data_IF_039586004488
#
_entry.id   IF_039586004488
#
_cell.length_a   1.000
_cell.length_b   1.000
_cell.length_c   1.000
_cell.angle_alpha   90.00
_cell.angle_beta   90.00
_cell.angle_gamma   90.00
#
_symmetry.space_group_name_H-M   'P 1'
#
loop_
_entity.id
_entity.type
_entity.pdbx_description
1 polymer ?
#
# COMPACT_ATOMS: atom_id res chain seq x y z
N UNK A 1 -20.88 8.31 -18.24
CA UNK A 1 -19.57 7.50 -18.34
C UNK A 1 -18.36 7.83 -16.86
N UNK A 2 -18.01 7.55 -16.92
CA UNK A 2 -16.95 7.43 -15.77
C UNK A 2 -15.49 7.46 -16.24
N UNK A 3 -14.80 8.47 -15.57
CA UNK A 3 -13.94 9.07 -16.22
C UNK A 3 -12.12 9.04 -14.94
N UNK A 4 -11.60 7.89 -15.14
CA UNK A 4 -10.21 7.78 -13.95
C UNK A 4 -9.29 9.20 -14.48
N UNK A 5 -9.19 9.92 -13.32
CA UNK A 5 -7.97 10.54 -13.31
C UNK A 5 -6.84 9.93 -12.67
N UNK A 6 -5.38 10.42 -13.28
CA UNK A 6 -3.92 9.97 -12.40
C UNK A 6 -4.32 10.76 -11.10
N UNK A 7 -3.35 10.00 -10.15
CA UNK A 7 -2.55 10.61 -9.09
C UNK A 7 -2.15 11.75 -9.04
N UNK A 8 -2.15 12.94 -8.09
CA UNK A 8 -1.88 14.04 -8.16
C UNK A 8 -0.69 13.92 -8.06
N UNK A 9 0.37 13.05 -7.13
CA UNK A 9 1.73 12.95 -6.64
C UNK A 9 2.70 12.26 -7.75
N UNK A 10 1.79 12.23 -9.02
CA UNK A 10 2.36 11.46 -10.14
C UNK A 10 3.32 12.27 -10.81
N UNK A 11 4.43 12.15 -11.44
CA UNK A 11 5.66 12.52 -12.40
C UNK A 11 5.95 11.97 -13.61
N UNK A 12 5.70 10.64 -14.28
CA UNK A 12 5.48 10.18 -15.08
C UNK A 12 4.63 10.06 -15.64
N UNK A 13 4.19 8.80 -16.04
CA UNK A 13 2.88 8.58 -17.27
C UNK A 13 2.57 6.84 -16.56
N UNK A 14 0.89 6.93 -16.45
CA UNK A 14 0.55 5.78 -15.75
C UNK A 14 -0.46 5.58 -16.98
N UNK A 15 -0.45 4.23 -17.67
CA UNK A 15 -2.08 3.92 -18.46
C UNK A 15 -3.07 3.93 -17.87
N UNK A 16 -4.10 4.35 -18.12
CA UNK A 16 -5.45 4.28 -17.75
C UNK A 16 -6.28 3.65 -18.51
N UNK A 17 -5.68 2.39 -19.39
CA UNK A 17 -6.72 1.98 -20.52
C UNK A 17 -6.68 0.21 -19.58
N UNK A 18 -7.88 -0.40 -19.90
CA UNK A 18 -7.79 -1.92 -19.30
C UNK A 18 -8.40 -2.07 -17.66
N UNK A 19 -8.77 -0.87 -17.73
CA UNK A 19 -8.76 -0.97 -15.60
C UNK A 19 -10.52 -1.49 -15.68
N UNK A 20 -10.78 -1.99 -14.87
CA UNK A 20 -12.41 -2.80 -14.29
C UNK A 20 -12.78 -1.45 -13.60
N UNK A 21 -13.39 -0.90 -13.69
CA UNK A 21 -14.74 0.51 -12.66
C UNK A 21 -16.50 -0.88 -12.65
N UNK A 22 -16.21 -0.14 -11.24
CA UNK A 22 -17.55 -1.17 -10.76
C UNK A 22 -18.17 0.01 -10.43
N UNK A 23 -19.87 -0.31 -10.71
CA UNK A 23 -20.81 0.02 -9.86
C UNK A 23 -21.51 -0.67 -9.08
N UNK A 24 -21.89 -0.29 -8.09
CA UNK A 24 -22.65 -1.15 -6.98
C UNK A 24 -23.57 -0.22 -6.51
N UNK A 25 -25.06 -0.98 -6.47
CA UNK A 25 -26.18 -0.29 -5.96
C UNK A 25 -26.39 -0.62 -4.51
N UNK A 26 -27.44 -0.17 -3.88
CA UNK A 26 -27.64 -0.11 -2.61
C UNK A 26 -28.24 -1.53 -2.41
N UNK A 27 -29.06 -2.34 -3.34
CA UNK A 27 -29.19 -3.49 -3.12
C UNK A 27 -28.23 -4.50 -3.26
N UNK A 28 -26.83 -4.50 -3.60
CA UNK A 28 -25.32 -4.82 -3.76
C UNK A 28 -25.15 -5.50 -5.03
N UNK A 29 -26.12 -5.34 -6.16
CA UNK A 29 -25.61 -5.30 -7.66
C UNK A 29 -24.97 -5.05 -7.97
N UNK A 30 -23.63 -5.62 -8.40
CA UNK A 30 -22.62 -4.99 -9.26
C UNK A 30 -22.36 -4.86 -11.10
N UNK A 31 -22.36 -4.01 -11.31
CA UNK A 31 -22.21 -3.82 -13.14
C UNK A 31 -20.76 -3.34 -13.40
N UNK A 32 -19.66 -3.84 -14.42
CA UNK A 32 -18.94 -3.49 -14.44
C UNK A 32 -18.48 -3.02 -15.74
N UNK A 33 -17.27 -1.77 -16.14
CA UNK A 33 -17.19 -1.70 -17.74
C UNK A 33 -15.65 -1.39 -17.61
N UNK A 34 -14.78 -1.77 -18.45
CA UNK A 34 -13.64 -1.34 -18.78
C UNK A 34 -13.39 -0.16 -19.43
N UNK A 35 -11.88 0.29 -18.99
CA UNK A 35 -11.49 1.49 -19.23
C UNK A 35 -10.99 2.11 -21.03
N UNK A 36 -11.10 2.93 -21.33
CA UNK A 36 -10.33 3.18 -22.93
C UNK A 36 -8.99 3.52 -22.24
N UNK A 37 -8.49 4.00 -23.74
CA UNK A 37 -6.80 4.80 -23.64
C UNK A 37 -7.34 5.67 -22.89
N UNK A 38 -8.50 7.03 -22.43
CA UNK A 38 -8.83 8.13 -22.16
C UNK A 38 -9.12 7.95 -20.66
N UNK A 39 -8.95 6.52 -20.01
CA UNK A 39 -9.31 6.43 -19.26
C UNK A 39 -10.80 6.46 -18.29
N UNK A 40 -11.83 6.45 -19.27
CA UNK A 40 -13.21 6.13 -20.08
C UNK A 40 -14.14 5.23 -19.78
N UNK A 41 -14.90 4.66 -19.21
CA UNK A 41 -15.68 3.58 -18.68
C UNK A 41 -17.12 4.06 -19.45
N UNK A 42 -17.90 3.19 -20.13
CA UNK A 42 -19.12 3.62 -20.37
C UNK A 42 -20.02 2.71 -19.74
N UNK A 43 -20.94 2.85 -19.03
CA UNK A 43 -21.74 1.91 -18.52
C UNK A 43 -23.14 2.25 -19.21
N UNK A 44 -23.87 1.76 -20.05
CA UNK A 44 -25.45 1.75 -20.84
C UNK A 44 -26.60 1.20 -20.07
N UNK A 45 -27.67 1.67 -20.23
CA UNK A 45 -29.01 1.56 -19.68
C UNK A 45 -29.13 0.78 -18.24
N UNK A 46 -28.09 2.22 -17.61
CA UNK A 46 -28.76 2.30 -15.83
C UNK A 46 -29.53 2.27 -15.45
N UNK A 47 -30.63 1.64 -14.64
CA UNK A 47 -31.51 1.95 -13.60
C UNK A 47 -30.91 3.46 -12.79
N UNK A 48 -31.86 4.42 -12.94
CA UNK A 48 -32.52 5.46 -11.78
C UNK A 48 -31.76 5.10 -10.51
N UNK A 49 -30.08 5.24 -9.79
CA UNK A 49 -30.25 4.65 -8.51
C UNK A 49 -28.73 5.36 -7.84
N UNK A 50 -28.71 5.28 -6.48
CA UNK A 50 -27.43 5.60 -6.08
C UNK A 50 -26.54 4.26 -5.85
N UNK A 51 -24.88 4.53 -6.71
CA UNK A 51 -24.25 4.04 -7.00
C UNK A 51 -22.82 4.34 -5.96
N UNK A 52 -21.87 3.13 -5.44
CA UNK A 52 -20.71 3.12 -5.06
C UNK A 52 -20.07 3.31 -6.81
N UNK A 53 -18.96 3.79 -6.62
CA UNK A 53 -17.84 3.83 -8.02
C UNK A 53 -16.93 3.21 -7.25
N UNK A 54 -16.26 2.28 -7.84
CA UNK A 54 -15.25 1.75 -7.50
C UNK A 54 -14.03 1.66 -8.32
N UNK A 55 -12.58 1.44 -8.46
CA UNK A 55 -11.54 0.68 -9.13
C UNK A 55 -10.49 0.13 -8.04
N UNK A 56 -10.32 -0.65 -8.47
CA UNK A 56 -8.78 -1.21 -8.00
C UNK A 56 -7.98 -2.17 -8.60
N UNK A 57 -6.47 -1.92 -9.36
CA UNK A 57 -5.63 -2.49 -9.91
C UNK A 57 -4.23 -2.74 -9.03
N UNK A 58 -3.41 -3.25 -9.62
CA UNK A 58 -2.19 -3.39 -9.22
C UNK A 58 -1.34 -2.84 -10.49
N UNK A 59 0.24 -2.42 -9.72
CA UNK A 59 1.29 -1.62 -10.30
C UNK A 59 1.94 -2.94 -9.98
N UNK A 60 3.21 -3.47 -11.12
CA UNK A 60 4.33 -3.90 -10.74
C UNK A 60 5.52 -2.70 -10.35
N UNK A 61 6.68 -3.33 -10.05
CA UNK A 61 7.90 -2.09 -9.42
C UNK A 61 8.12 -1.49 -10.84
N UNK A 62 8.22 -2.20 -11.91
CA UNK A 62 8.18 -1.16 -13.72
C UNK A 62 7.49 -0.22 -13.57
N UNK A 63 6.22 -0.42 -13.45
CA UNK A 63 5.09 0.53 -13.70
C UNK A 63 4.79 1.37 -12.70
N UNK A 64 5.12 1.34 -11.74
CA UNK A 64 5.52 2.42 -10.65
C UNK A 64 6.74 3.28 -10.83
N UNK A 65 7.97 2.64 -11.45
CA UNK A 65 8.95 3.32 -11.02
C UNK A 65 8.57 4.37 -12.36
N UNK A 66 8.23 3.71 -13.05
CA UNK A 66 7.70 4.70 -14.73
C UNK A 66 6.65 5.79 -14.24
N UNK A 67 6.01 5.55 -13.26
CA UNK A 67 4.84 6.61 -13.06
C UNK A 67 5.28 7.65 -11.99
N UNK A 68 5.99 7.25 -11.24
CA UNK A 68 7.05 8.02 -10.26
C UNK A 68 8.13 8.69 -10.18
N UNK A 69 8.59 7.79 -11.09
CA UNK A 69 10.36 8.07 -11.12
C UNK A 69 11.11 7.63 -9.68
N UNK A 70 10.46 6.76 -8.65
CA UNK A 70 10.77 6.11 -7.58
C UNK A 70 11.92 4.52 -8.64
N UNK A 71 13.15 5.08 -8.06
CA UNK A 71 14.29 3.44 -8.41
C UNK A 71 14.25 2.64 -7.27
N UNK A 72 14.04 3.25 -6.32
CA UNK A 72 14.11 1.73 -5.30
C UNK A 72 13.66 1.05 -5.18
N UNK A 73 13.95 -0.13 -5.55
CA UNK A 73 13.16 -1.36 -5.24
C UNK A 73 11.96 -1.72 -4.44
N UNK A 74 11.00 -1.93 -4.98
CA UNK A 74 9.70 -2.06 -4.19
C UNK A 74 8.84 -3.29 -4.91
N UNK A 75 8.10 -3.85 -4.25
CA UNK A 75 6.36 -4.58 -4.52
C UNK A 75 5.79 -4.20 -5.47
N UNK A 76 6.09 -2.96 -5.97
CA UNK A 76 5.01 -2.16 -6.54
C UNK A 76 3.87 -1.33 -5.98
N UNK A 77 3.04 -1.53 -6.43
CA UNK A 77 1.55 -0.30 -6.18
C UNK A 77 0.47 -1.05 -5.76
N UNK A 78 -0.33 -0.65 -5.41
CA UNK A 78 -2.40 -0.48 -5.75
C UNK A 78 -2.50 0.78 -6.07
N UNK A 79 -3.07 0.93 -7.08
CA UNK A 79 -3.77 1.98 -7.06
C UNK A 79 -5.47 2.06 -6.74
N UNK A 80 -6.35 2.21 -6.46
CA UNK A 80 -7.46 2.46 -5.91
C UNK A 80 -8.37 3.93 -5.96
N UNK A 81 -9.56 3.78 -6.02
CA UNK A 81 -10.64 4.88 -6.62
C UNK A 81 -11.69 4.52 -5.67
N UNK A 82 -12.66 5.53 -4.93
CA UNK A 82 -14.14 5.13 -4.63
C UNK A 82 -14.62 5.77 -3.97
N UNK A 83 -15.63 6.34 -4.80
CA UNK A 83 -17.28 6.97 -4.36
C UNK A 83 -18.29 6.49 -4.43
N UNK A 84 -18.71 6.95 -3.08
CA UNK A 84 -19.75 7.06 -2.56
C UNK A 84 -21.06 7.47 -2.97
N UNK A 85 -22.20 7.10 -2.63
CA UNK A 85 -23.39 8.01 -2.80
C UNK A 85 -23.18 8.90 -4.16
N UNK A 86 -23.36 7.89 -5.51
CA UNK A 86 -23.20 8.99 -6.46
C UNK A 86 -24.78 8.74 -6.91
N UNK A 87 -25.51 9.74 -7.11
CA UNK A 87 -26.94 9.61 -7.82
C UNK A 87 -26.71 9.91 -9.50
N UNK A 88 -27.22 8.46 -10.23
CA UNK A 88 -26.90 8.47 -11.42
C UNK A 88 -28.47 8.25 -11.81
N UNK A 89 -28.81 9.49 -12.34
CA UNK A 89 -30.59 9.72 -12.83
C UNK A 89 -30.83 10.03 -14.08
N UNK A 90 -29.45 10.48 -14.97
CA UNK A 90 -29.37 10.81 -16.42
C UNK A 90 -28.32 10.86 -16.73
N UNK A 91 -28.10 11.02 -18.00
CA UNK A 91 -26.73 11.16 -18.50
C UNK A 91 -25.93 11.92 -18.17
N UNK A 92 -24.76 11.59 -17.64
CA UNK A 92 -23.29 12.26 -16.84
C UNK A 92 -21.96 11.78 -16.89
N UNK A 93 -20.80 12.98 -16.67
CA UNK A 93 -19.69 12.08 -16.70
C UNK A 93 -19.68 12.53 -14.99
N UNK A 94 -18.92 11.12 -14.48
CA UNK A 94 -18.37 11.23 -12.87
C UNK A 94 -16.36 10.83 -13.13
N UNK A 95 -15.82 12.02 -12.30
CA UNK A 95 -14.82 11.68 -12.23
C UNK A 95 -14.22 10.80 -11.04
N UNK A 96 -13.47 10.00 -11.11
CA UNK A 96 -13.15 8.94 -10.54
C UNK A 96 -12.02 9.31 -9.94
N UNK A 97 -11.33 9.96 -8.93
CA UNK A 97 -9.98 10.42 -8.60
C UNK A 97 -9.24 8.90 -7.71
N UNK A 98 -7.78 8.50 -8.86
CA UNK A 98 -7.09 7.45 -8.07
C UNK A 98 -6.19 8.36 -7.13
N UNK A 99 -5.89 7.45 -6.16
CA UNK A 99 -5.06 7.24 -4.90
C UNK A 99 -4.16 5.87 -5.61
N UNK A 100 -2.72 6.46 -5.01
CA UNK A 100 -1.54 5.32 -5.09
C UNK A 100 -0.70 4.73 -3.68
N UNK A 101 -0.98 3.28 -3.71
CA UNK A 101 -0.57 3.32 -2.21
C UNK A 101 0.86 2.37 -2.64
N UNK A 102 1.53 2.08 -2.11
CA UNK A 102 3.00 1.24 -2.48
C UNK A 102 2.44 -0.07 -1.51
N UNK A 103 2.95 -0.80 -2.37
CA UNK A 103 3.00 -2.34 -1.22
C UNK A 103 3.52 -2.34 -0.12
N UNK A 104 3.72 -2.75 1.26
CA UNK A 104 4.61 -3.02 2.01
C UNK A 104 4.11 -4.36 2.37
N UNK A 105 5.09 -5.39 2.50
CA UNK A 105 4.78 -6.39 2.64
C UNK A 105 4.98 -6.80 4.20
N UNK A 106 6.03 -6.36 4.39
CA UNK A 106 6.72 -6.29 5.94
C UNK A 106 6.62 -4.89 6.74
N UNK A 107 5.88 -5.19 7.81
CA UNK A 107 5.34 -4.08 8.51
C UNK A 107 6.43 -4.43 10.06
N UNK A 108 6.07 -3.09 10.82
CA UNK A 108 6.46 -3.40 11.69
C UNK A 108 5.06 -3.71 13.30
N UNK A 109 5.06 -4.43 13.68
CA UNK A 109 3.37 -5.32 14.43
C UNK A 109 3.73 -5.06 15.98
N UNK A 110 5.04 -4.65 16.03
CA UNK A 110 5.39 -4.90 17.86
C UNK A 110 6.36 -3.66 17.92
N UNK A 111 6.38 -2.80 19.22
CA UNK A 111 7.49 -2.36 19.22
C UNK A 111 7.50 -2.56 20.72
N UNK A 112 8.35 -3.57 21.49
CA UNK A 112 8.53 -3.74 23.18
C UNK A 112 9.74 -2.42 23.34
N UNK A 113 9.34 -1.53 23.48
CA UNK A 113 10.54 -0.39 24.14
C UNK A 113 10.47 -0.36 25.74
N UNK A 114 10.19 -0.94 26.66
CA UNK A 114 9.56 -1.09 27.89
C UNK A 114 10.99 -1.60 29.08
N UNK A 115 11.16 -2.61 28.02
CA UNK A 115 12.27 -3.79 28.31
C UNK A 115 11.58 -4.22 29.44
N UNK A 116 12.84 -5.03 30.70
CA UNK A 116 12.57 -5.25 32.22
C UNK A 116 13.22 -4.84 33.36
N UNK A 117 13.09 -5.43 34.11
CA UNK A 117 13.55 -4.99 35.41
C UNK A 117 14.89 -5.80 35.73
N UNK A 118 16.48 -5.84 35.64
CA UNK A 118 17.16 -6.32 36.11
C UNK A 118 16.87 -6.98 37.72
N UNK A 119 17.79 -7.70 38.10
CA UNK A 119 17.92 -8.56 39.60
C UNK A 119 17.54 -7.14 40.55
N UNK A 120 18.64 -5.99 40.31
CA UNK A 120 18.32 -4.84 41.27
C UNK A 120 17.65 -3.97 40.91
N UNK A 121 16.37 -4.06 40.30
CA UNK A 121 15.47 -3.74 40.28
C UNK A 121 15.28 -2.13 39.00
N UNK A 122 16.36 -2.27 38.70
CA UNK A 122 16.72 -1.03 37.45
C UNK A 122 16.47 -1.63 36.22
N UNK A 123 16.20 -0.35 35.45
CA UNK A 123 15.26 -0.80 33.80
C UNK A 123 16.60 -1.07 33.10
N UNK A 124 16.20 -2.40 32.70
CA UNK A 124 17.31 -3.41 31.52
C UNK A 124 16.91 -3.13 30.22
N UNK A 125 17.14 -2.48 28.95
CA UNK A 125 17.11 -2.51 27.88
C UNK A 125 16.78 -3.97 27.13
N UNK A 126 18.13 -5.37 27.75
CA UNK A 126 18.16 -6.25 27.18
C UNK A 126 16.63 -7.30 26.67
N UNK A 127 15.67 -7.01 26.92
CA UNK A 127 14.08 -7.67 26.44
C UNK A 127 13.52 -6.65 25.63
N UNK A 128 14.27 -5.63 25.13
CA UNK A 128 13.54 -4.41 24.31
C UNK A 128 13.53 -5.38 22.62
N UNK A 129 12.66 -5.04 21.83
CA UNK A 129 12.53 -6.07 20.81
C UNK A 129 11.72 -4.77 19.40
N UNK A 130 11.94 -5.13 18.71
CA UNK A 130 11.17 -4.95 17.57
C UNK A 130 10.39 -6.05 16.97
N UNK A 131 8.91 -6.39 16.09
CA UNK A 131 8.21 -7.44 16.34
C UNK A 131 8.70 -7.04 14.47
N UNK A 132 8.51 -8.18 13.44
CA UNK A 132 8.49 -7.64 12.41
C UNK A 132 7.47 -8.67 11.56
N UNK A 133 6.15 -8.52 10.99
CA UNK A 133 5.47 -9.27 10.22
C UNK A 133 5.56 -9.08 9.01
N UNK A 134 5.29 -10.31 7.95
CA UNK A 134 5.37 -10.38 6.62
C UNK A 134 3.78 -10.44 6.60
N UNK A 135 2.93 -9.77 6.15
CA UNK A 135 1.83 -9.73 5.32
C UNK A 135 0.94 -10.68 4.24
N UNK A 136 2.26 -10.46 3.15
CA UNK A 136 2.06 -11.19 2.17
C UNK A 136 1.83 -12.80 2.37
N UNK A 137 1.61 -13.16 1.20
CA UNK A 137 1.71 -14.71 0.86
C UNK A 137 2.66 -15.47 0.69
N UNK A 138 3.64 -14.36 0.30
CA UNK A 138 4.74 -14.99 0.03
C UNK A 138 6.16 -14.44 1.07
N UNK A 139 7.10 -15.00 0.64
CA UNK A 139 8.44 -14.91 1.42
C UNK A 139 9.08 -13.84 0.93
N UNK A 140 9.18 -12.70 2.03
CA UNK A 140 9.70 -11.30 2.00
C UNK A 140 11.39 -11.90 2.38
N UNK A 141 12.18 -11.38 1.52
CA UNK A 141 14.16 -11.46 1.94
C UNK A 141 14.33 -9.94 2.63
N UNK A 142 14.74 -10.21 3.66
CA UNK A 142 15.11 -8.85 4.54
C UNK A 142 16.50 -8.43 4.75
N UNK A 143 17.37 -9.03 4.03
CA UNK A 143 19.02 -8.98 3.45
C UNK A 143 18.94 -7.07 2.96
N UNK A 144 20.13 -6.79 3.54
CA UNK A 144 20.06 -5.39 3.59
C UNK A 144 18.87 -4.34 3.68
N UNK A 145 18.24 -4.95 4.48
CA UNK A 145 16.83 -4.36 5.62
C UNK A 145 17.66 -3.54 6.97
N UNK A 146 17.61 -2.31 7.22
CA UNK A 146 18.30 -1.82 8.85
C UNK A 146 16.52 -1.37 9.19
N UNK A 147 17.02 -1.61 10.97
CA UNK A 147 16.04 -0.60 11.73
C UNK A 147 16.98 0.01 12.49
N UNK A 148 16.04 1.26 12.26
CA UNK A 148 17.06 2.51 12.90
C UNK A 148 15.98 2.73 14.01
N UNK A 149 16.84 3.47 14.80
CA UNK A 149 16.32 3.63 16.37
C UNK A 149 16.48 5.13 16.51
N UNK A 150 15.60 6.07 16.32
CA UNK A 150 16.17 7.66 16.27
C UNK A 150 15.89 8.17 18.00
N UNK A 151 16.99 8.41 18.12
CA UNK A 151 17.22 9.09 19.68
C UNK A 151 16.44 10.59 19.47
N UNK A 152 16.05 11.25 20.27
CA UNK A 152 15.64 12.61 20.91
C UNK A 152 16.65 13.46 21.27
N UNK A 153 17.32 14.70 20.72
CA UNK A 153 17.98 15.66 21.21
C UNK A 153 18.07 16.60 20.27
N UNK A 154 18.98 17.18 20.56
CA UNK A 154 19.41 18.73 20.13
C UNK A 154 19.98 18.36 18.33
N UNK A 155 20.87 17.38 18.70
CA UNK A 155 20.96 16.72 17.28
C UNK A 155 20.78 15.22 17.02
N UNK A 156 19.68 14.78 16.37
CA UNK A 156 19.16 13.60 16.09
C UNK A 156 20.36 12.76 15.58
N UNK A 157 20.05 11.52 16.63
CA UNK A 157 20.93 10.60 16.17
C UNK A 157 20.21 9.25 15.88
N UNK A 158 20.94 8.48 15.56
CA UNK A 158 19.75 7.08 15.34
C UNK A 158 21.04 5.82 15.04
N UNK A 159 20.59 4.71 15.95
CA UNK A 159 21.43 3.55 15.59
C UNK A 159 20.26 2.68 14.84
N UNK A 160 21.71 1.79 13.63
CA UNK A 160 21.25 1.25 12.73
C UNK A 160 21.45 -0.51 13.33
N UNK A 161 20.85 -1.07 13.14
CA UNK A 161 20.57 -2.40 12.82
C UNK A 161 20.25 -3.62 11.88
N UNK A 162 21.58 -4.00 11.32
CA UNK A 162 21.39 -4.69 9.91
C UNK A 162 20.73 -5.61 10.20
N UNK A 163 19.69 -6.59 9.47
CA UNK A 163 19.13 -7.68 10.00
C UNK A 163 19.38 -9.03 9.57
N UNK A 164 20.77 -8.60 8.47
CA UNK A 164 21.60 -9.51 7.57
C UNK A 164 22.68 -10.32 8.75
N UNK A 165 23.56 -9.66 9.43
CA UNK A 165 24.12 -9.48 9.67
C UNK A 165 24.47 -10.65 11.34
N UNK A 166 23.35 -11.38 11.76
CA UNK A 166 23.20 -11.87 12.79
C UNK A 166 23.03 -14.02 11.67
N UNK A 167 23.11 -13.71 11.04
CA UNK A 167 22.99 -15.11 10.07
C UNK A 167 23.80 -15.62 8.91
N UNK A 168 24.56 -14.39 8.31
CA UNK A 168 25.37 -14.55 7.51
C UNK A 168 24.76 -15.38 5.87
N UNK A 169 23.38 -15.22 6.14
CA UNK A 169 22.43 -15.79 5.01
C UNK A 169 21.70 -14.74 4.37
N UNK A 170 21.06 -14.99 3.52
CA UNK A 170 19.59 -14.22 3.02
C UNK A 170 18.68 -14.59 4.28
N UNK A 171 17.73 -13.93 4.61
CA UNK A 171 16.97 -13.65 5.85
C UNK A 171 15.58 -13.95 5.39
N UNK A 172 15.11 -14.75 5.44
CA UNK A 172 13.43 -15.21 4.19
C UNK A 172 12.26 -14.77 5.79
N UNK A 173 11.53 -13.81 5.62
CA UNK A 173 10.67 -13.80 6.76
C UNK A 173 9.32 -14.37 5.84
N UNK A 174 9.17 -15.51 6.03
CA UNK A 174 7.69 -15.88 5.28
C UNK A 174 6.63 -15.80 6.57
N UNK A 175 5.35 -16.04 6.34
CA UNK A 175 4.13 -15.60 6.97
C UNK A 175 4.14 -15.46 8.56
N UNK A 176 4.92 -15.37 9.08
CA UNK A 176 5.25 -15.66 10.34
C UNK A 176 6.38 -14.27 11.21
N UNK A 177 5.83 -14.55 12.48
CA UNK A 177 6.25 -13.29 13.04
C UNK A 177 7.88 -13.48 13.79
N UNK A 178 8.39 -12.25 13.19
CA UNK A 178 10.31 -12.45 13.45
C UNK A 178 10.02 -11.46 14.31
N UNK A 179 11.01 -11.93 15.50
CA UNK A 179 11.94 -10.96 16.54
C UNK A 179 13.46 -11.21 16.16
N UNK A 180 13.87 -9.91 16.23
CA UNK A 180 15.22 -9.36 16.04
C UNK A 180 15.50 -8.59 17.75
#
# INVERSE_FOLDING_TARGET
TIKLTVPTALTGTMALNGHTITLTNADGVKLTATTNAQGEATFANLVPDVYTVSAAWNLSFAEYSQATGDTQVNEGAVVSATLNNQLIDQSTTITLPTILAIKRSLVISKVFYAGNKDRNNRNSTAAQYIELYNQSDQPVDVAGLYIGLLETGSTPAYTLSNLHTAYNDSIVVCKQVFQI
#
